data_IF_086331570810
#
_entry.id   IF_086331570810
#
_cell.length_a   1.000
_cell.length_b   1.000
_cell.length_c   1.000
_cell.angle_alpha   90.00
_cell.angle_beta   90.00
_cell.angle_gamma   90.00
#
_symmetry.space_group_name_H-M   'P 1'
#
loop_
_entity.id
_entity.type
_entity.pdbx_description
1 polymer ?
#
# COMPACT_ATOMS: atom_id res chain seq x y z
N UNK A 1 6.97 -63.82 -36.18
CA UNK A 1 7.01 -62.74 -36.22
C UNK A 1 6.41 -61.87 -35.45
N UNK A 2 7.31 -60.97 -34.92
CA UNK A 2 6.59 -59.84 -34.25
C UNK A 2 7.16 -58.36 -35.01
N UNK A 3 6.32 -57.36 -34.47
CA UNK A 3 6.34 -56.38 -35.12
C UNK A 3 7.53 -54.94 -34.70
N UNK A 4 8.09 -54.54 -35.19
CA UNK A 4 8.87 -53.42 -35.13
C UNK A 4 7.92 -51.69 -35.10
N UNK A 5 8.14 -51.50 -33.78
CA UNK A 5 8.00 -50.53 -33.06
C UNK A 5 8.94 -49.40 -33.60
N UNK A 6 8.30 -47.98 -34.59
CA UNK A 6 9.25 -46.86 -35.10
C UNK A 6 9.04 -45.77 -33.94
N UNK A 7 10.10 -46.03 -33.00
CA UNK A 7 10.38 -44.10 -32.41
C UNK A 7 10.95 -43.40 -33.59
N UNK A 8 10.08 -41.92 -33.19
CA UNK A 8 9.62 -40.87 -33.48
C UNK A 8 10.93 -40.17 -32.37
N UNK A 9 11.65 -39.69 -33.34
CA UNK A 9 12.85 -38.68 -32.61
C UNK A 9 12.62 -36.90 -32.59
N UNK A 10 12.16 -36.33 -31.88
CA UNK A 10 11.83 -35.43 -31.42
C UNK A 10 13.24 -34.48 -31.63
N UNK A 11 12.84 -33.50 -32.50
CA UNK A 11 13.69 -32.40 -33.13
C UNK A 11 14.51 -31.72 -31.82
N UNK A 12 16.00 -31.60 -31.73
CA UNK A 12 16.65 -31.21 -30.64
C UNK A 12 16.46 -29.57 -30.31
N UNK A 13 16.13 -28.83 -30.08
CA UNK A 13 16.20 -27.22 -29.71
C UNK A 13 17.59 -26.55 -30.08
N UNK A 14 17.48 -25.74 -30.67
CA UNK A 14 19.14 -24.78 -30.95
C UNK A 14 20.05 -24.61 -30.02
N UNK A 15 21.48 -24.79 -30.03
CA UNK A 15 21.94 -24.56 -28.77
C UNK A 15 22.04 -22.71 -29.14
N UNK A 16 22.01 -21.79 -27.50
CA UNK A 16 21.87 -20.42 -27.43
C UNK A 16 22.74 -19.89 -27.90
N UNK A 17 23.06 -19.32 -28.97
CA UNK A 17 24.17 -18.67 -29.66
C UNK A 17 24.82 -17.29 -28.49
N UNK A 18 25.81 -17.43 -27.94
CA UNK A 18 27.03 -16.30 -27.55
C UNK A 18 25.95 -15.68 -26.83
N UNK A 19 25.56 -15.13 -25.16
CA UNK A 19 25.21 -14.09 -24.79
C UNK A 19 25.81 -12.76 -25.18
N UNK A 20 26.05 -11.93 -25.91
CA UNK A 20 27.00 -10.86 -25.59
C UNK A 20 27.10 -9.95 -24.08
N UNK A 21 28.66 -10.19 -23.75
CA UNK A 21 28.56 -9.52 -22.26
C UNK A 21 27.74 -8.21 -22.26
N UNK A 22 26.41 -7.97 -21.23
CA UNK A 22 26.22 -6.51 -21.14
C UNK A 22 26.72 -5.66 -20.72
N UNK A 23 26.47 -5.28 -21.58
CA UNK A 23 27.55 -3.26 -21.24
C UNK A 23 27.56 -2.90 -19.87
N UNK A 24 28.43 -2.60 -18.62
CA UNK A 24 28.46 -1.88 -17.60
C UNK A 24 27.33 -0.96 -17.60
N UNK A 25 26.12 -1.46 -16.94
CA UNK A 25 25.30 -0.32 -16.62
C UNK A 25 25.70 0.52 -16.28
N UNK A 26 25.85 1.95 -16.37
CA UNK A 26 26.49 3.65 -16.24
C UNK A 26 26.20 3.73 -14.81
N UNK A 27 26.73 4.23 -14.02
CA UNK A 27 26.68 4.34 -12.16
C UNK A 27 25.67 5.23 -12.39
N UNK A 28 24.47 5.43 -11.54
CA UNK A 28 23.32 5.91 -11.52
C UNK A 28 23.65 7.18 -11.60
N UNK A 29 23.09 8.44 -12.69
CA UNK A 29 22.95 9.16 -12.42
C UNK A 29 22.22 10.11 -11.31
N UNK A 30 22.46 9.18 -10.19
CA UNK A 30 21.81 9.98 -8.92
C UNK A 30 22.83 11.24 -8.49
N UNK A 31 22.13 12.38 -8.71
CA UNK A 31 22.87 13.36 -7.66
C UNK A 31 23.05 12.87 -6.48
N UNK A 32 24.57 12.61 -6.01
CA UNK A 32 25.08 11.83 -4.72
C UNK A 32 24.05 12.32 -3.35
N UNK A 33 23.37 11.70 -2.71
CA UNK A 33 22.83 12.70 -1.92
C UNK A 33 23.82 13.75 -1.09
N UNK A 34 23.49 14.90 -0.99
CA UNK A 34 24.61 15.59 0.19
C UNK A 34 24.59 15.13 1.29
N UNK A 35 25.55 15.51 2.12
CA UNK A 35 26.25 15.15 3.52
C UNK A 35 24.96 14.77 4.48
N UNK A 36 24.50 16.46 4.01
CA UNK A 36 23.21 17.17 5.48
C UNK A 36 22.08 14.85 4.99
N UNK A 37 21.92 15.50 3.71
CA UNK A 37 20.47 14.73 2.69
C UNK A 37 21.02 13.04 3.86
N UNK A 38 21.86 12.51 3.11
CA UNK A 38 22.37 11.11 3.72
C UNK A 38 22.25 11.36 5.35
N UNK A 39 22.72 12.13 6.28
CA UNK A 39 22.60 12.08 7.75
C UNK A 39 21.15 11.65 7.95
N UNK A 40 20.31 12.76 7.82
CA UNK A 40 18.80 12.96 7.87
C UNK A 40 18.17 11.73 7.54
N UNK A 41 18.68 11.06 6.16
CA UNK A 41 17.83 9.71 5.80
C UNK A 41 18.31 8.50 7.22
N UNK A 42 19.82 8.63 7.48
CA UNK A 42 20.24 7.70 8.36
C UNK A 42 19.69 7.40 9.83
N UNK A 43 19.17 8.56 10.09
CA UNK A 43 18.30 9.21 11.68
C UNK A 43 17.10 8.55 11.22
N UNK A 44 16.66 8.69 10.36
CA UNK A 44 14.93 8.35 10.08
C UNK A 44 14.98 7.22 9.96
N UNK A 45 15.89 6.36 9.28
CA UNK A 45 15.69 4.97 9.45
C UNK A 45 15.99 4.18 10.58
N UNK A 46 17.13 4.93 11.58
CA UNK A 46 17.49 4.37 12.76
C UNK A 46 16.49 4.21 13.40
N UNK A 47 15.53 6.01 13.36
CA UNK A 47 14.47 5.75 14.52
C UNK A 47 13.34 4.65 14.18
N UNK A 48 12.87 4.71 12.94
CA UNK A 48 12.14 3.90 12.63
C UNK A 48 12.61 2.12 12.70
N UNK A 49 13.45 1.85 12.62
CA UNK A 49 14.26 0.72 13.61
C UNK A 49 13.85 0.35 14.67
N UNK A 50 14.08 1.29 15.49
CA UNK A 50 13.64 1.45 16.90
C UNK A 50 12.61 0.97 17.33
N UNK A 51 11.32 1.39 16.54
CA UNK A 51 10.61 1.28 17.10
C UNK A 51 9.45 0.46 16.40
N UNK A 52 10.41 -0.87 15.47
CA UNK A 52 10.19 -1.78 15.13
C UNK A 52 11.09 -3.38 16.15
N UNK A 53 12.15 -2.37 16.53
CA UNK A 53 12.50 -3.46 17.86
C UNK A 53 12.13 -3.64 18.97
N UNK A 54 11.42 -2.30 19.65
CA UNK A 54 10.68 -2.48 20.50
C UNK A 54 9.23 -3.66 20.68
N UNK A 55 8.66 -3.83 19.19
CA UNK A 55 7.78 -4.20 19.02
C UNK A 55 8.36 -6.00 18.85
N UNK A 56 9.41 -6.22 19.18
CA UNK A 56 9.87 -7.94 19.01
C UNK A 56 9.64 -8.45 20.05
N UNK A 57 9.72 -8.14 21.05
CA UNK A 57 9.18 -8.67 22.62
C UNK A 57 7.97 -9.46 22.35
N UNK A 58 6.73 -9.37 22.10
CA UNK A 58 5.42 -9.78 21.77
C UNK A 58 5.12 -10.32 21.10
N UNK A 59 6.03 -10.89 20.02
CA UNK A 59 5.18 -11.90 18.29
C UNK A 59 5.76 -10.58 17.15
N UNK A 60 6.15 -11.89 15.78
CA UNK A 60 6.52 -10.67 14.98
C UNK A 60 5.55 -10.00 13.75
N UNK A 61 4.41 -9.71 15.03
CA UNK A 61 3.26 -8.79 14.10
C UNK A 61 3.31 -7.55 13.56
N UNK A 62 2.91 -7.26 12.59
CA UNK A 62 2.82 -6.10 12.58
C UNK A 62 1.82 -4.75 13.21
N UNK A 63 2.31 -4.62 13.94
CA UNK A 63 1.02 -3.43 14.91
C UNK A 63 1.41 -1.87 14.04
N UNK A 64 -0.47 -1.89 13.55
CA UNK A 64 -0.06 -0.84 12.68
C UNK A 64 -0.33 0.57 13.90
N UNK A 65 -1.17 0.03 15.30
CA UNK A 65 -1.39 1.17 16.07
C UNK A 65 0.07 1.64 16.70
N UNK A 66 1.01 0.97 16.48
CA UNK A 66 2.31 1.17 17.23
C UNK A 66 3.16 2.63 16.20
N UNK A 67 2.51 3.13 14.72
CA UNK A 67 3.40 3.40 13.80
C UNK A 67 3.19 4.80 13.69
N UNK A 68 4.05 6.16 14.20
CA UNK A 68 3.59 7.59 13.89
C UNK A 68 3.17 7.93 13.49
N UNK A 69 2.43 9.02 13.37
CA UNK A 69 1.48 9.84 12.30
C UNK A 69 2.73 10.56 11.85
N UNK A 70 2.63 10.27 10.14
CA UNK A 70 3.68 11.11 8.70
C UNK A 70 3.39 12.53 8.93
N UNK A 71 1.86 13.20 9.50
CA UNK A 71 1.09 14.65 9.49
C UNK A 71 2.89 15.68 10.03
N UNK A 72 3.29 15.01 10.66
CA UNK A 72 4.53 16.39 11.09
C UNK A 72 5.84 16.06 10.26
N UNK A 73 6.23 15.12 9.36
CA UNK A 73 7.47 14.74 9.36
C UNK A 73 7.67 15.37 7.87
N UNK A 74 6.08 14.62 6.85
CA UNK A 74 5.85 14.59 5.48
C UNK A 74 5.30 15.55 5.13
N UNK A 75 5.10 16.71 4.26
CA UNK A 75 4.24 16.72 3.33
C UNK A 75 4.22 16.44 1.78
N UNK A 76 2.54 16.30 1.59
CA UNK A 76 2.22 15.49 0.44
C UNK A 76 2.29 16.08 -0.89
N UNK A 77 2.40 15.78 -1.77
CA UNK A 77 3.24 16.37 -3.10
C UNK A 77 2.35 16.07 -4.27
N UNK A 78 3.00 15.82 -5.35
CA UNK A 78 2.24 15.22 -6.36
C UNK A 78 2.05 13.28 -6.73
N UNK A 79 0.96 12.99 -7.23
CA UNK A 79 0.65 11.63 -7.56
C UNK A 79 2.04 11.44 -8.48
N UNK A 80 2.73 9.99 -8.13
CA UNK A 80 3.81 9.82 -9.39
C UNK A 80 3.56 8.40 -9.83
N UNK A 81 2.51 7.67 -8.78
CA UNK A 81 1.55 6.29 -9.85
C UNK A 81 0.36 5.98 -9.19
N UNK A 82 0.31 4.84 -9.68
CA UNK A 82 -1.17 4.27 -8.90
C UNK A 82 -0.97 2.34 -9.29
N UNK A 83 -1.18 1.95 -8.21
CA UNK A 83 -1.01 0.87 -7.74
C UNK A 83 -2.62 -0.21 -7.78
N UNK A 84 -2.25 -1.12 -7.80
CA UNK A 84 -3.60 -2.00 -7.25
C UNK A 84 -4.03 -2.45 -5.85
N UNK A 85 -3.62 -1.61 -4.82
CA UNK A 85 -3.97 -1.39 -3.63
C UNK A 85 -4.20 -0.18 -2.76
N UNK A 86 -2.98 0.92 -3.79
CA UNK A 86 -2.83 1.75 -3.07
C UNK A 86 -2.02 2.75 -4.32
N UNK A 87 -1.81 4.30 -4.12
CA UNK A 87 -1.67 5.38 -4.61
C UNK A 87 0.34 5.56 -4.57
N UNK A 88 1.26 5.86 -5.20
CA UNK A 88 1.95 6.62 -4.89
C UNK A 88 2.79 7.90 -5.17
N UNK A 89 2.68 8.60 -4.13
CA UNK A 89 3.03 10.06 -4.12
C UNK A 89 4.31 10.40 -3.75
N UNK A 90 4.31 11.45 -4.43
CA UNK A 90 5.97 12.21 -4.06
C UNK A 90 5.67 13.00 -2.88
N UNK A 91 6.43 12.54 -1.83
CA UNK A 91 7.03 13.67 -0.36
C UNK A 91 7.63 14.24 0.13
N UNK A 92 7.92 15.12 0.84
CA UNK A 92 8.99 16.13 0.75
C UNK A 92 8.93 16.45 2.69
N UNK A 93 10.24 16.13 2.94
CA UNK A 93 10.69 16.79 4.12
C UNK A 93 11.95 18.08 3.75
N UNK A 94 12.12 19.22 4.88
CA UNK A 94 13.28 19.90 4.49
C UNK A 94 14.65 19.63 3.86
N UNK A 95 15.00 18.25 4.56
CA UNK A 95 16.01 17.78 4.01
C UNK A 95 16.36 17.16 2.66
N UNK A 96 14.84 16.17 2.12
CA UNK A 96 14.47 15.51 1.23
C UNK A 96 13.67 15.17 0.60
N UNK A 97 13.51 14.84 -0.97
CA UNK A 97 12.28 14.06 -1.07
C UNK A 97 12.12 12.28 -1.20
N UNK A 98 11.19 12.30 -0.87
CA UNK A 98 10.49 10.75 -0.83
C UNK A 98 9.24 10.29 -1.42
N UNK A 99 9.39 8.79 -1.78
CA UNK A 99 7.85 8.60 -2.31
C UNK A 99 7.71 7.82 -1.17
N UNK A 100 5.76 7.97 -1.13
CA UNK A 100 5.01 7.01 -0.10
C UNK A 100 4.37 6.15 -0.97
N UNK A 101 3.74 5.07 -0.64
CA UNK A 101 2.58 4.37 -1.18
C UNK A 101 1.84 4.43 -0.18
N UNK A 102 0.34 4.89 -0.22
CA UNK A 102 -0.31 5.43 0.68
C UNK A 102 -1.40 3.86 0.42
N UNK A 103 -1.83 3.03 1.20
CA UNK A 103 -2.74 1.95 1.35
C UNK A 103 -3.77 2.03 2.72
N UNK A 104 -5.14 1.70 2.19
CA UNK A 104 -5.94 1.36 3.47
C UNK A 104 -5.66 0.11 4.03
N UNK A 105 -5.25 0.43 5.31
CA UNK A 105 -5.60 -0.99 5.64
C UNK A 105 -6.58 -1.83 6.16
N UNK A 106 -7.26 -2.85 5.32
CA UNK A 106 -8.69 -3.61 5.25
C UNK A 106 -8.21 -4.75 6.01
N UNK A 107 -9.54 -5.67 6.58
CA UNK A 107 -8.63 -7.19 6.65
C UNK A 107 -8.27 -7.64 5.51
N UNK A 108 -8.52 -7.64 4.17
CA UNK A 108 -8.43 -8.52 2.95
C UNK A 108 -7.32 -8.37 2.59
N UNK A 109 -6.36 -6.51 3.02
CA UNK A 109 -5.65 -6.20 2.46
C UNK A 109 -3.91 -6.31 3.38
N UNK A 110 -4.38 -6.53 4.79
CA UNK A 110 -3.66 -6.58 5.96
C UNK A 110 -2.15 -7.60 5.85
N UNK A 111 -2.44 -8.88 4.94
CA UNK A 111 -1.56 -9.93 4.95
C UNK A 111 -0.49 -9.60 4.30
N UNK A 112 -1.34 -8.84 2.81
CA UNK A 112 -0.25 -8.01 2.08
C UNK A 112 0.62 -7.02 1.95
N UNK A 113 -0.01 -6.16 3.50
CA UNK A 113 0.84 -4.83 3.79
C UNK A 113 1.80 -5.49 4.60
N UNK A 114 1.19 -6.58 5.53
CA UNK A 114 2.58 -7.30 6.33
C UNK A 114 3.47 -7.88 5.72
N UNK A 115 3.17 -8.57 4.72
CA UNK A 115 4.60 -9.01 3.49
C UNK A 115 5.31 -8.32 2.93
N UNK A 116 4.70 -7.15 2.60
CA UNK A 116 5.50 -5.66 1.96
C UNK A 116 6.28 -5.19 2.99
N UNK A 117 5.75 -5.13 3.97
CA UNK A 117 6.54 -4.31 5.21
C UNK A 117 7.77 -4.83 5.50
N UNK A 118 7.69 -6.35 5.58
CA UNK A 118 8.79 -7.41 6.14
C UNK A 118 9.85 -7.53 4.79
N UNK A 119 9.47 -7.33 4.00
CA UNK A 119 10.31 -7.66 2.37
C UNK A 119 11.05 -6.16 2.92
N UNK A 120 10.41 -5.14 2.86
CA UNK A 120 10.98 -3.70 2.35
C UNK A 120 12.27 -3.44 3.67
N UNK A 121 11.59 -3.98 4.94
CA UNK A 121 12.74 -3.95 6.23
C UNK A 121 13.74 -4.94 5.95
N UNK A 122 13.97 -6.05 5.20
CA UNK A 122 14.58 -7.05 5.20
C UNK A 122 15.82 -6.53 4.60
N UNK A 123 15.25 -6.02 2.92
CA UNK A 123 15.91 -6.18 1.72
C UNK A 123 16.42 -4.97 1.22
N UNK A 124 15.95 -3.75 2.08
CA UNK A 124 15.60 -2.52 1.27
C UNK A 124 17.69 -2.04 1.54
N UNK A 125 18.49 -2.64 2.19
CA UNK A 125 19.43 -1.88 2.65
C UNK A 125 20.40 -2.22 1.05
N UNK A 126 20.04 -2.84 0.17
CA UNK A 126 20.61 -3.22 -1.06
C UNK A 126 20.62 -1.88 -2.02
N UNK A 127 21.60 -1.90 -2.52
CA UNK A 127 22.06 -0.88 -3.58
C UNK A 127 21.18 -0.55 -4.71
N UNK A 128 20.63 -2.23 -5.21
CA UNK A 128 19.41 -1.88 -6.48
C UNK A 128 18.18 -2.15 -5.90
N UNK A 129 17.90 -2.34 -4.66
CA UNK A 129 16.50 -2.07 -4.29
C UNK A 129 16.11 -0.54 -3.51
N UNK A 130 14.83 -0.26 -3.31
CA UNK A 130 14.81 1.18 -3.71
C UNK A 130 15.07 0.77 -1.72
N UNK A 131 15.61 1.91 -1.87
CA UNK A 131 15.69 2.56 0.41
C UNK A 131 14.35 2.67 1.22
N UNK A 132 13.79 1.84 2.34
CA UNK A 132 12.69 2.21 2.65
C UNK A 132 13.49 2.84 4.39
N UNK A 133 12.53 4.19 4.43
CA UNK A 133 12.68 4.91 5.66
C UNK A 133 11.75 4.71 6.61
N UNK A 134 10.76 4.14 6.39
CA UNK A 134 9.86 3.92 7.60
C UNK A 134 8.47 3.54 7.47
N UNK A 135 7.62 3.35 8.14
CA UNK A 135 5.74 2.59 7.74
C UNK A 135 5.59 4.43 8.77
N UNK A 136 4.41 4.95 8.46
CA UNK A 136 3.58 5.93 9.25
C UNK A 136 1.64 5.36 9.27
N UNK A 137 1.37 5.72 10.28
CA UNK A 137 -0.10 5.08 10.16
C UNK A 137 -0.82 7.14 10.49
N UNK A 138 -1.70 7.70 8.94
CA UNK A 138 -2.25 9.03 9.46
C UNK A 138 -4.37 7.97 9.51
N UNK A 139 -4.32 8.47 10.88
CA UNK A 139 -5.41 8.23 11.44
C UNK A 139 -6.72 9.08 11.00
N UNK A 140 -7.67 8.92 10.43
CA UNK A 140 -8.99 9.43 10.09
C UNK A 140 -9.71 9.77 11.29
N UNK A 141 -9.81 11.56 11.05
CA UNK A 141 -10.61 11.92 12.40
C UNK A 141 -12.01 11.03 13.20
N UNK A 142 -12.35 10.81 14.17
CA UNK A 142 -13.59 9.89 14.26
C UNK A 142 -14.90 11.08 13.96
N UNK A 143 -15.51 10.50 13.17
CA UNK A 143 -16.93 11.42 13.03
C UNK A 143 -17.60 12.27 14.06
N UNK A 144 -17.95 13.68 14.04
CA UNK A 144 -18.38 14.18 15.11
C UNK A 144 -19.49 13.87 15.83
N UNK A 145 -19.75 13.82 16.99
CA UNK A 145 -20.82 13.37 18.02
C UNK A 145 -21.85 13.72 17.02
N UNK A 146 -23.41 12.28 17.09
CA UNK A 146 -24.27 13.11 16.61
C UNK A 146 -24.98 14.04 17.45
N UNK A 147 -25.63 15.19 16.96
CA UNK A 147 -26.38 16.41 17.52
C UNK A 147 -26.82 15.55 19.05
N UNK A 148 -27.28 17.07 20.02
CA UNK A 148 -28.11 15.67 21.42
C UNK A 148 -29.47 15.83 20.51
N UNK A 149 -29.63 14.81 20.86
CA UNK A 149 -31.75 14.16 20.72
C UNK A 149 -31.99 15.13 21.18
N UNK A 150 -33.24 16.41 21.14
CA UNK A 150 -33.90 16.92 22.04
C UNK A 150 -34.83 15.85 22.32
N UNK A 151 -35.37 16.08 23.83
CA UNK A 151 -36.42 14.86 24.60
C UNK A 151 -37.36 15.43 23.61
N UNK A 152 -37.70 14.05 23.42
CA UNK A 152 -39.01 14.13 22.19
C UNK A 152 -39.99 14.23 23.20
N UNK A 153 -40.93 15.41 23.45
CA UNK A 153 -41.86 15.90 24.65
C UNK A 153 -43.00 15.66 23.91
N UNK A 154 -44.16 14.33 23.21
CA UNK A 154 -44.68 14.13 23.10
C UNK A 154 -44.93 12.86 23.54
N UNK A 155 -46.15 12.74 24.06
CA UNK A 155 -46.23 11.64 24.81
C UNK A 155 -46.72 10.30 23.50
N UNK A 156 -46.23 9.18 24.09
CA UNK A 156 -46.63 8.05 23.08
C UNK A 156 -47.92 7.81 22.87
N UNK A 157 -48.28 8.27 21.42
CA UNK A 157 -49.84 7.92 21.23
C UNK A 157 -50.05 6.75 21.53
N UNK A 158 -51.29 5.88 21.41
CA UNK A 158 -52.06 4.87 22.53
C UNK A 158 -51.96 4.03 20.78
N UNK A 159 -50.90 3.07 21.56
CA UNK A 159 -51.09 1.55 20.57
C UNK A 159 -52.10 0.71 20.33
N UNK A 160 -52.92 0.87 19.92
CA UNK A 160 -54.34 -0.09 19.41
C UNK A 160 -53.91 -1.34 19.19
N UNK A 161 -53.48 -1.91 20.31
CA UNK A 161 -53.35 -3.43 20.32
C UNK A 161 -53.79 -4.26 19.42
N UNK A 162 -55.15 -4.16 18.46
CA UNK A 162 -55.98 -4.77 17.78
C UNK A 162 -55.73 -5.17 16.23
N UNK A 163 -54.17 -5.48 15.89
CA UNK A 163 -54.05 -6.01 14.77
C UNK A 163 -53.19 -7.15 15.15
N UNK A 164 -52.43 -7.45 15.89
CA UNK A 164 -51.87 -8.93 15.97
C UNK A 164 -52.11 -10.11 16.42
N UNK A 165 -53.22 -10.16 15.49
CA UNK A 165 -53.46 -11.89 14.88
C UNK A 165 -53.56 -11.74 13.60
N UNK A 166 -53.05 -11.85 12.74
CA UNK A 166 -53.31 -12.71 11.36
C UNK A 166 -52.12 -12.14 10.36
N UNK A 167 -51.26 -13.50 10.06
CA UNK A 167 -50.76 -13.72 9.28
C UNK A 167 -49.77 -13.79 9.16
N UNK A 168 -48.93 -14.49 9.29
CA UNK A 168 -48.10 -15.99 8.73
C UNK A 168 -46.85 -15.42 8.22
N UNK A 169 -45.63 -16.36 8.29
CA UNK A 169 -44.19 -16.44 8.01
C UNK A 169 -44.21 -16.45 6.46
N UNK A 170 -43.69 -15.46 6.04
CA UNK A 170 -42.79 -15.40 4.83
C UNK A 170 -42.21 -14.15 4.14
N UNK A 171 -40.95 -13.88 4.14
CA UNK A 171 -39.74 -12.51 3.87
C UNK A 171 -39.81 -11.30 4.74
N UNK A 172 -38.58 -12.09 5.78
CA UNK A 172 -37.88 -11.05 6.73
C UNK A 172 -37.13 -10.32 5.39
N UNK A 173 -37.59 -9.24 4.75
CA UNK A 173 -36.90 -8.31 4.10
C UNK A 173 -37.49 -7.34 4.02
N UNK A 174 -36.63 -6.33 4.80
CA UNK A 174 -36.85 -5.24 4.52
C UNK A 174 -37.98 -4.60 6.32
N UNK A 175 -36.58 -4.66 7.30
CA UNK A 175 -36.85 -3.62 8.22
C UNK A 175 -35.53 -3.00 8.76
N UNK A 176 -34.93 -2.68 7.38
CA UNK A 176 -33.53 -1.91 7.22
C UNK A 176 -33.88 -0.66 7.24
N UNK A 177 -33.97 0.56 8.11
CA UNK A 177 -34.31 2.10 7.30
C UNK A 177 -33.52 2.02 5.89
N UNK A 178 -33.59 3.02 5.01
CA UNK A 178 -33.20 3.02 3.51
C UNK A 178 -32.28 4.18 3.55
N UNK A 179 -32.03 4.98 5.20
CA UNK A 179 -31.64 6.37 5.26
C UNK A 179 -30.05 6.04 5.65
N UNK A 180 -29.60 4.92 5.86
CA UNK A 180 -27.89 5.06 6.38
C UNK A 180 -27.61 4.00 5.79
N UNK A 181 -26.99 5.11 4.37
CA UNK A 181 -25.84 4.88 3.59
C UNK A 181 -24.89 5.16 4.47
N UNK A 182 -24.15 4.44 5.34
CA UNK A 182 -22.81 4.53 5.83
C UNK A 182 -22.17 5.03 5.05
N UNK A 183 -21.76 6.35 4.95
CA UNK A 183 -21.19 6.95 4.44
C UNK A 183 -19.54 6.49 4.63
N UNK A 184 -18.70 6.32 2.99
CA UNK A 184 -17.52 5.35 3.70
C UNK A 184 -16.92 6.25 4.80
N UNK A 185 -17.06 5.97 6.31
CA UNK A 185 -16.47 6.59 6.93
C UNK A 185 -14.86 6.55 6.47
N UNK A 186 -13.92 7.65 6.52
CA UNK A 186 -12.97 8.01 5.46
C UNK A 186 -11.74 6.74 6.36
N UNK A 187 -11.15 5.96 5.84
CA UNK A 187 -10.42 5.06 6.36
C UNK A 187 -9.03 5.00 6.56
N UNK A 188 -8.79 5.18 7.57
CA UNK A 188 -7.07 5.01 8.41
C UNK A 188 -5.94 5.37 6.92
N UNK A 189 -5.15 5.45 7.34
CA UNK A 189 -4.10 5.83 5.85
C UNK A 189 -2.76 5.06 6.55
N UNK A 190 -2.45 4.10 5.82
CA UNK A 190 -0.82 3.58 6.19
C UNK A 190 0.26 3.99 4.72
N UNK A 191 1.23 4.54 5.44
CA UNK A 191 2.42 5.02 4.39
C UNK A 191 3.38 4.11 4.39
N UNK A 192 3.91 3.63 3.57
CA UNK A 192 5.55 3.22 2.86
C UNK A 192 5.87 3.77 2.41
N UNK A 193 6.97 5.04 3.45
CA UNK A 193 7.87 5.46 2.81
C UNK A 193 9.11 5.11 2.65
N UNK A 194 9.75 5.42 1.09
CA UNK A 194 11.11 4.96 0.46
C UNK A 194 11.41 6.07 -0.50
N UNK A 195 12.69 5.61 -1.24
CA UNK A 195 14.05 6.15 -2.04
C UNK A 195 12.63 6.93 -3.28
N UNK A 196 12.88 8.27 -3.56
CA UNK A 196 12.22 8.86 -4.34
C UNK A 196 12.97 8.25 -5.83
N UNK A 197 13.04 7.47 -6.83
CA UNK A 197 13.52 6.94 -7.91
C UNK A 197 13.28 7.89 -9.19
N UNK A 198 13.82 9.29 -9.02
CA UNK A 198 13.35 10.17 -10.45
C UNK A 198 13.32 9.98 -11.36
N UNK A 199 13.97 8.27 -12.21
CA UNK A 199 14.37 8.12 -13.31
C UNK A 199 13.33 7.97 -13.90
N UNK A 200 11.50 7.19 -12.85
CA UNK A 200 10.44 6.71 -13.02
C UNK A 200 10.92 5.18 -13.21
N UNK A 201 9.79 4.29 -13.92
CA UNK A 201 9.90 3.13 -13.86
C UNK A 201 10.36 2.55 -15.39
N UNK A 202 11.30 1.37 -15.42
CA UNK A 202 11.79 0.56 -16.39
C UNK A 202 11.17 0.37 -17.63
N UNK A 203 9.52 0.54 -17.43
CA UNK A 203 8.66 0.04 -18.58
C UNK A 203 8.38 1.68 -18.83
N UNK A 204 8.43 2.60 -17.92
CA UNK A 204 8.31 3.96 -18.50
C UNK A 204 9.70 4.58 -19.71
N UNK A 205 11.00 4.26 -19.26
CA UNK A 205 12.16 4.28 -19.78
C UNK A 205 12.26 3.40 -21.41
N UNK A 206 11.54 2.07 -21.47
CA UNK A 206 11.27 1.42 -22.49
C UNK A 206 10.58 2.15 -23.34
N UNK A 207 9.20 2.48 -22.62
CA UNK A 207 8.48 3.12 -23.52
C UNK A 207 8.53 4.40 -24.16
N UNK A 208 9.60 5.56 -23.76
CA UNK A 208 10.59 6.29 -24.31
C UNK A 208 11.03 6.06 -25.41
N UNK A 209 12.20 5.38 -24.85
CA UNK A 209 12.89 5.08 -25.93
C UNK A 209 12.11 3.87 -27.25
N UNK A 210 11.30 3.46 -27.28
CA UNK A 210 10.74 2.94 -28.16
C UNK A 210 10.07 3.97 -29.15
N UNK A 211 9.48 5.34 -28.44
CA UNK A 211 8.88 6.57 -29.22
C UNK A 211 10.09 7.05 -29.65
N UNK A 212 11.14 7.12 -29.08
CA UNK A 212 11.84 8.23 -29.86
C UNK A 212 12.66 7.04 -31.42
N UNK A 213 12.74 6.27 -30.89
CA UNK A 213 13.18 5.49 -32.50
C UNK A 213 11.86 5.16 -33.06
N UNK A 214 11.21 6.04 -33.10
CA UNK A 214 9.92 5.76 -34.19
C UNK A 214 10.06 7.28 -35.03
N UNK A 215 11.30 8.31 -34.67
CA UNK A 215 10.88 9.71 -35.06
C UNK A 215 12.59 9.51 -36.14
#
# INVERSE_FOLDING_TARGET
>A
MPQLIHHHHHPLSPPLSSAEPVPPIPPRLHSRPSSKQHQSQSILIAANQQINNNNNNNNNFFRLDDLPSPDREWQLLENIGDGTYGEAKNIRNPDFSAAVKIMHPTNEVLEEIEQEHRVLLELSNHENICRFYGAYLKRTPPPPPPPPRNPITSPPAPIDTTSLLSIETKSISSFVSPNSISLPLPLDQLWLVMELCTGGSVTDLAKAMLKANQR
#
